data_IF_599717156431
#
_entry.id   IF_599717156431
#
_cell.length_a   1.000
_cell.length_b   1.000
_cell.length_c   1.000
_cell.angle_alpha   90.00
_cell.angle_beta   90.00
_cell.angle_gamma   90.00
#
_symmetry.space_group_name_H-M   'P 1'
#
loop_
_entity.id
_entity.type
_entity.pdbx_description
1 polymer ?
#
# COMPACT_ATOMS: atom_id res chain seq x y z
N UNK A 1 59.22 -16.18 3.84
CA UNK A 1 58.86 -15.34 4.88
C UNK A 1 59.91 -14.63 6.12
N UNK A 2 60.61 -13.59 5.50
CA UNK A 2 61.68 -12.94 6.31
C UNK A 2 60.95 -12.92 7.95
N UNK A 3 61.73 -13.36 8.52
CA UNK A 3 61.36 -12.83 10.13
C UNK A 3 62.21 -11.85 10.57
N UNK A 4 62.06 -11.27 11.96
CA UNK A 4 63.33 -10.50 12.45
C UNK A 4 62.34 -10.51 14.02
N UNK A 5 63.16 -10.63 15.07
CA UNK A 5 63.02 -10.73 16.09
C UNK A 5 62.44 -8.68 17.09
N UNK A 6 61.42 -8.76 17.37
CA UNK A 6 60.82 -7.68 18.06
C UNK A 6 60.49 -7.48 19.25
N UNK A 7 60.56 -7.11 19.71
CA UNK A 7 59.90 -6.86 21.45
C UNK A 7 58.31 -6.71 21.63
N UNK A 8 57.98 -7.80 21.88
CA UNK A 8 56.25 -7.48 22.64
C UNK A 8 56.62 -7.15 24.31
N UNK A 9 55.69 -5.77 23.95
CA UNK A 9 55.61 -5.11 25.08
C UNK A 9 54.47 -5.79 25.99
N UNK A 10 53.53 -6.41 25.27
CA UNK A 10 52.15 -6.96 26.47
C UNK A 10 53.13 -8.13 26.57
N UNK A 11 53.86 -8.82 26.27
CA UNK A 11 54.35 -10.20 26.82
C UNK A 11 55.23 -10.45 27.66
N UNK A 12 56.39 -9.40 27.62
CA UNK A 12 57.55 -8.83 28.23
C UNK A 12 58.91 -9.92 27.44
N UNK A 13 58.51 -10.32 26.01
CA UNK A 13 59.67 -11.03 25.86
C UNK A 13 59.75 -10.90 24.15
N UNK A 14 60.93 -11.36 23.64
CA UNK A 14 61.24 -11.13 22.12
C UNK A 14 60.46 -12.29 21.50
N UNK A 15 59.22 -11.48 20.64
CA UNK A 15 59.04 -12.22 19.62
C UNK A 15 59.32 -12.81 18.22
N UNK A 16 58.84 -13.51 17.12
CA UNK A 16 59.61 -13.49 15.93
C UNK A 16 58.52 -12.99 14.87
N UNK A 17 58.74 -11.81 14.83
CA UNK A 17 57.32 -10.56 13.69
C UNK A 17 57.79 -10.67 12.22
N UNK A 18 56.58 -11.10 11.71
CA UNK A 18 57.07 -11.25 10.01
C UNK A 18 57.43 -9.56 9.26
N UNK A 19 58.53 -9.99 8.20
CA UNK A 19 59.18 -8.38 7.69
C UNK A 19 58.37 -8.68 6.58
N UNK A 20 57.86 -7.48 6.29
CA UNK A 20 57.08 -7.13 5.15
C UNK A 20 58.03 -7.30 3.78
N UNK A 21 57.01 -7.90 2.88
CA UNK A 21 58.26 -8.43 1.82
C UNK A 21 58.73 -7.26 1.14
N UNK A 22 59.48 -7.52 0.01
CA UNK A 22 60.81 -5.95 -0.38
C UNK A 22 59.73 -5.48 -1.22
N UNK A 23 58.99 -6.58 -2.09
CA UNK A 23 57.48 -6.06 -2.83
C UNK A 23 56.85 -4.67 -2.07
N UNK A 24 56.92 -4.81 -0.92
CA UNK A 24 55.51 -3.90 -0.09
C UNK A 24 56.52 -2.18 -0.15
N UNK A 25 57.51 -2.56 -0.27
CA UNK A 25 58.96 -1.52 0.03
C UNK A 25 58.77 -0.80 -1.85
N UNK A 26 58.15 -1.58 -2.60
CA UNK A 26 58.53 -0.90 -4.00
C UNK A 26 57.32 0.27 -4.33
N UNK A 27 57.85 1.46 -4.67
CA UNK A 27 56.67 2.61 -4.91
C UNK A 27 55.73 2.10 -6.40
N UNK A 28 56.25 1.82 -7.22
CA UNK A 28 55.55 1.49 -8.18
C UNK A 28 54.53 -0.03 -7.94
N UNK A 29 54.54 -0.43 -7.00
CA UNK A 29 53.70 -1.80 -6.70
C UNK A 29 52.76 -1.38 -6.21
N UNK A 30 53.35 -0.07 -4.91
CA UNK A 30 52.72 0.55 -3.85
C UNK A 30 51.12 1.39 -4.66
N UNK A 31 51.63 2.14 -5.96
CA UNK A 31 50.82 2.97 -6.14
C UNK A 31 49.52 1.55 -7.23
N UNK A 32 50.21 1.04 -7.65
CA UNK A 32 49.36 0.05 -8.65
C UNK A 32 48.46 -0.83 -7.91
N UNK A 33 48.85 -1.18 -6.34
CA UNK A 33 47.73 -1.73 -5.75
C UNK A 33 46.74 -0.77 -5.35
N UNK A 34 47.04 0.35 -5.18
CA UNK A 34 46.42 1.72 -4.46
C UNK A 34 45.29 1.84 -5.51
N UNK A 35 45.66 2.27 -6.97
CA UNK A 35 44.83 2.01 -8.21
C UNK A 35 44.14 1.13 -8.14
N UNK A 36 44.62 -0.17 -8.40
CA UNK A 36 43.41 -1.02 -8.20
C UNK A 36 42.12 -1.22 -7.09
N UNK A 37 42.71 -0.99 -6.26
CA UNK A 37 41.72 -0.65 -4.74
C UNK A 37 40.62 0.25 -5.09
N UNK A 38 41.15 1.20 -5.29
CA UNK A 38 40.20 2.24 -6.04
C UNK A 38 39.27 1.85 -7.08
N UNK A 39 40.23 1.64 -7.66
CA UNK A 39 39.59 0.74 -8.97
C UNK A 39 38.42 -0.26 -9.06
N UNK A 40 38.51 -1.21 -8.32
CA UNK A 40 37.75 -2.23 -8.02
C UNK A 40 36.91 -2.44 -6.49
N UNK A 41 37.58 -2.26 -5.80
CA UNK A 41 37.12 -2.49 -4.66
C UNK A 41 36.44 -1.04 -4.13
N UNK A 42 36.74 0.00 -4.47
CA UNK A 42 36.30 1.23 -3.59
C UNK A 42 35.18 2.16 -4.91
N UNK A 43 35.77 3.32 -5.30
CA UNK A 43 35.05 3.98 -6.00
C UNK A 43 34.39 3.24 -7.47
N UNK A 44 34.75 2.26 -7.95
CA UNK A 44 34.34 2.00 -9.61
C UNK A 44 32.92 1.23 -8.97
N UNK A 45 32.45 0.06 -8.29
CA UNK A 45 31.54 -0.66 -8.09
C UNK A 45 30.54 -0.06 -7.32
N UNK A 46 30.80 1.52 -6.67
CA UNK A 46 29.95 2.38 -6.42
C UNK A 46 29.60 3.26 -7.38
N UNK A 47 30.39 3.58 -8.31
CA UNK A 47 29.93 4.43 -9.76
C UNK A 47 29.25 3.60 -10.49
N UNK A 48 29.80 2.09 -10.38
CA UNK A 48 28.70 1.68 -11.56
C UNK A 48 27.36 1.13 -10.72
N UNK A 49 27.28 0.69 -9.63
CA UNK A 49 26.10 0.82 -9.38
C UNK A 49 25.11 1.81 -9.61
N UNK A 50 25.68 3.38 -9.00
CA UNK A 50 24.72 4.42 -9.50
C UNK A 50 24.49 4.88 -10.71
N UNK A 51 25.16 4.35 -11.80
CA UNK A 51 25.01 4.63 -13.12
C UNK A 51 23.81 3.66 -13.32
N UNK A 52 24.01 2.07 -13.01
CA UNK A 52 22.69 1.27 -12.92
C UNK A 52 21.87 1.57 -12.80
N UNK A 53 21.52 2.15 -11.60
CA UNK A 53 20.21 2.85 -10.91
C UNK A 53 19.94 3.60 -11.82
N UNK A 54 20.67 4.68 -11.90
CA UNK A 54 19.95 5.98 -12.64
C UNK A 54 19.11 5.42 -14.39
N UNK A 55 19.72 4.28 -14.85
CA UNK A 55 19.54 3.67 -15.91
C UNK A 55 18.12 3.20 -16.25
N UNK A 56 17.95 2.27 -14.65
CA UNK A 56 16.94 1.60 -14.25
C UNK A 56 15.75 2.23 -14.43
N UNK A 57 15.83 3.52 -13.23
CA UNK A 57 15.09 4.34 -13.21
C UNK A 57 14.69 4.87 -14.16
N UNK A 58 15.48 5.46 -15.43
CA UNK A 58 15.27 6.45 -17.05
C UNK A 58 14.10 5.28 -17.66
N UNK A 59 14.52 3.42 -17.60
CA UNK A 59 14.01 2.59 -18.44
C UNK A 59 12.43 2.65 -17.87
N UNK A 60 12.54 2.16 -16.71
CA UNK A 60 10.75 2.38 -16.15
C UNK A 60 10.06 3.16 -16.14
N UNK A 61 10.49 4.80 -15.85
CA UNK A 61 9.94 5.85 -16.66
C UNK A 61 9.35 5.83 -17.80
N UNK A 62 10.21 5.97 -18.93
CA UNK A 62 10.17 5.75 -20.23
C UNK A 62 8.66 4.34 -20.54
N UNK A 63 9.05 3.40 -19.90
CA UNK A 63 8.32 2.31 -20.10
C UNK A 63 7.05 2.51 -19.62
N UNK A 64 6.78 3.09 -18.59
CA UNK A 64 5.48 3.19 -18.31
C UNK A 64 4.73 4.66 -18.90
N UNK A 65 5.54 5.34 -18.88
CA UNK A 65 4.61 6.32 -20.46
C UNK A 65 4.46 5.74 -21.02
N UNK A 66 5.25 4.61 -22.03
CA UNK A 66 4.69 4.40 -23.24
C UNK A 66 3.53 3.06 -22.80
N UNK A 67 3.66 2.61 -21.72
CA UNK A 67 2.72 1.86 -21.67
C UNK A 67 0.93 2.56 -21.39
N UNK A 68 0.88 3.85 -20.76
CA UNK A 68 -0.15 4.41 -20.77
C UNK A 68 -0.95 5.05 -21.76
N UNK A 69 0.09 5.03 -23.02
CA UNK A 69 -0.19 5.30 -24.15
C UNK A 69 -1.10 4.11 -25.17
N UNK A 70 -0.49 2.81 -24.59
CA UNK A 70 -0.66 1.97 -25.94
C UNK A 70 -2.12 1.12 -24.96
N UNK A 71 -2.56 1.09 -23.90
CA UNK A 71 -3.97 0.12 -23.30
C UNK A 71 -5.13 1.10 -23.15
N UNK A 72 -5.94 1.47 -23.33
CA UNK A 72 -7.36 1.60 -23.41
C UNK A 72 -8.03 0.53 -22.70
N UNK A 73 -7.68 -0.06 -21.31
CA UNK A 73 -7.82 -1.56 -21.07
C UNK A 73 -8.64 -0.52 -19.22
N UNK A 74 -9.68 -1.55 -18.97
CA UNK A 74 -9.79 -1.58 -16.95
C UNK A 74 -9.15 -0.67 -16.63
N UNK A 75 -9.38 0.44 -15.80
CA UNK A 75 -8.78 1.17 -15.17
C UNK A 75 -8.57 0.74 -13.41
N UNK A 76 -8.68 -0.41 -13.09
CA UNK A 76 -8.66 -1.03 -11.93
C UNK A 76 -7.31 -2.12 -11.64
N UNK A 77 -7.09 -2.49 -13.24
CA UNK A 77 -6.27 -3.43 -13.45
C UNK A 77 -4.71 -2.73 -13.67
N UNK A 78 -4.95 -1.77 -14.05
CA UNK A 78 -3.60 -0.34 -14.53
C UNK A 78 -3.40 0.07 -13.13
N UNK A 79 -4.15 0.51 -12.25
CA UNK A 79 -3.95 0.93 -11.04
C UNK A 79 -3.13 -0.37 -10.13
N UNK A 80 -3.52 -1.27 -10.01
CA UNK A 80 -2.87 -2.87 -9.98
C UNK A 80 -1.48 -2.88 -10.12
N UNK A 81 -1.30 -3.03 -11.40
CA UNK A 81 0.14 -3.00 -12.16
C UNK A 81 1.00 -2.18 -12.01
N UNK A 82 0.42 -0.65 -11.71
CA UNK A 82 1.22 0.61 -11.50
C UNK A 82 1.44 0.32 -10.02
N UNK A 83 0.82 0.35 -8.94
CA UNK A 83 1.11 -0.08 -7.88
C UNK A 83 2.08 -0.70 -7.45
N UNK A 84 2.39 -2.44 -8.21
CA UNK A 84 3.02 -3.16 -8.33
C UNK A 84 4.15 -2.46 -8.30
N UNK A 85 3.98 -2.42 -9.54
CA UNK A 85 5.65 -1.53 -10.32
C UNK A 85 6.37 -0.60 -9.41
N UNK A 86 5.62 0.38 -9.86
CA UNK A 86 5.93 1.66 -8.30
C UNK A 86 6.70 1.24 -7.01
N UNK A 87 5.99 -0.44 -6.00
CA UNK A 87 6.54 -0.28 -5.24
C UNK A 87 8.17 -1.75 -5.61
N UNK A 88 8.07 -1.83 -6.53
CA UNK A 88 9.44 -2.88 -7.26
C UNK A 88 10.28 -1.51 -7.24
N UNK A 89 9.77 -0.53 -7.63
CA UNK A 89 11.20 0.50 -7.66
C UNK A 89 11.64 1.16 -7.04
N UNK A 90 10.32 1.56 -5.86
CA UNK A 90 10.57 1.71 -4.23
C UNK A 90 11.51 0.88 -3.68
N UNK A 91 11.50 -0.38 -3.71
CA UNK A 91 12.24 -0.90 -3.26
C UNK A 91 13.18 -1.13 -3.73
N UNK A 92 13.80 -1.13 -4.90
CA UNK A 92 15.17 -1.46 -5.32
C UNK A 92 15.42 -0.08 -5.59
N UNK A 93 14.82 1.13 -5.43
CA UNK A 93 16.06 2.62 -4.85
C UNK A 93 16.38 2.54 -3.13
N UNK A 94 15.28 1.58 -2.17
CA UNK A 94 15.79 1.69 -0.93
C UNK A 94 17.04 0.48 -0.83
N UNK A 95 16.64 0.18 -1.11
CA UNK A 95 18.22 -1.26 -1.06
C UNK A 95 19.70 -0.36 -1.86
N UNK A 96 19.38 0.18 -3.11
CA UNK A 96 20.22 1.02 -3.49
C UNK A 96 20.55 2.24 -2.10
N UNK A 97 19.90 3.00 -2.18
CA UNK A 97 20.12 3.92 -0.96
C UNK A 97 20.59 3.70 0.44
N UNK A 98 20.04 2.73 0.45
CA UNK A 98 20.98 1.27 1.90
C UNK A 98 22.20 1.48 1.78
N UNK A 99 22.47 0.57 0.19
CA UNK A 99 24.02 0.31 0.01
C UNK A 99 24.72 1.68 0.10
N UNK A 100 24.53 2.38 -0.49
CA UNK A 100 25.35 4.00 -0.73
C UNK A 100 25.82 4.11 0.36
N UNK A 101 24.55 4.70 1.59
CA UNK A 101 24.62 4.93 3.49
C UNK A 101 25.73 3.42 3.64
N UNK A 102 25.80 2.50 3.74
CA UNK A 102 26.21 1.32 4.52
C UNK A 102 27.94 1.18 4.03
N UNK A 103 28.14 1.33 3.01
CA UNK A 103 29.15 1.12 2.19
C UNK A 103 30.01 2.47 1.95
N UNK A 104 29.44 3.68 2.36
CA UNK A 104 30.20 4.92 2.11
C UNK A 104 31.00 5.60 3.10
N UNK A 105 30.57 5.13 4.29
CA UNK A 105 32.07 4.89 5.32
C UNK A 105 32.92 4.05 4.99
N UNK A 106 33.14 2.53 4.08
CA UNK A 106 34.38 2.57 3.75
C UNK A 106 34.90 2.68 2.82
N UNK A 107 33.90 3.84 2.18
CA UNK A 107 34.96 4.66 0.71
C UNK A 107 34.96 5.72 1.61
N UNK A 108 34.50 6.56 1.89
CA UNK A 108 35.29 7.63 2.65
C UNK A 108 36.77 7.43 3.85
N UNK A 109 36.78 5.63 4.04
CA UNK A 109 38.05 5.53 4.95
C UNK A 109 39.11 5.28 4.13
N UNK A 110 38.53 4.55 2.46
CA UNK A 110 39.15 3.90 1.79
C UNK A 110 40.01 5.58 1.01
N UNK A 111 39.41 6.53 1.09
CA UNK A 111 39.86 7.56 0.60
C UNK A 111 41.11 8.80 1.80
N UNK A 112 40.63 8.40 2.61
CA UNK A 112 41.35 9.15 3.36
C UNK A 112 42.99 8.34 3.49
N UNK A 113 42.43 7.03 3.53
CA UNK A 113 43.83 6.70 3.59
C UNK A 113 44.75 6.58 2.52
N UNK A 114 44.13 6.86 1.44
CA UNK A 114 44.71 7.58 -0.06
C UNK A 114 45.56 8.84 -0.12
N UNK A 115 44.68 9.81 0.68
CA UNK A 115 45.37 11.08 0.78
C UNK A 115 45.68 11.63 1.67
N UNK A 116 45.81 11.28 3.08
CA UNK A 116 46.70 11.66 4.32
C UNK A 116 47.52 10.79 4.36
N UNK A 117 47.38 9.01 4.31
CA UNK A 117 48.44 7.89 4.49
C UNK A 117 47.82 7.53 6.43
N UNK A 118 48.23 6.20 6.07
CA UNK A 118 47.61 5.28 7.21
C UNK A 118 49.28 5.54 8.41
N UNK A 119 49.65 5.90 8.72
CA UNK A 119 50.57 5.80 9.65
C UNK A 119 51.65 7.11 9.57
N UNK A 120 51.08 8.27 9.93
CA UNK A 120 51.96 9.14 10.42
C UNK A 120 52.23 9.05 11.95
N UNK A 121 53.31 9.28 12.40
CA UNK A 121 53.47 8.88 14.11
C UNK A 121 53.14 10.21 14.59
N UNK A 122 52.94 11.17 14.01
CA UNK A 122 52.74 12.82 14.37
C UNK A 122 51.21 12.90 15.10
N UNK A 123 50.04 11.70 14.83
CA UNK A 123 48.80 11.92 15.10
C UNK A 123 48.38 10.66 15.98
N UNK A 124 49.19 10.01 16.54
CA UNK A 124 48.57 8.86 17.46
C UNK A 124 47.35 8.45 17.72
N UNK A 125 45.90 9.39 18.13
CA UNK A 125 44.76 9.78 18.44
C UNK A 125 43.84 9.65 16.98
N UNK A 126 44.51 10.20 15.92
CA UNK A 126 43.74 10.07 14.85
C UNK A 126 43.63 8.83 14.09
N UNK A 127 45.29 7.86 14.48
CA UNK A 127 45.26 6.62 14.14
C UNK A 127 44.53 5.43 14.44
N UNK A 128 44.11 5.85 15.82
CA UNK A 128 43.22 4.98 16.88
C UNK A 128 41.97 5.41 16.24
N UNK A 129 41.25 6.25 15.93
CA UNK A 129 40.08 6.68 15.75
C UNK A 129 39.36 5.84 14.45
N UNK A 130 40.85 6.02 13.78
CA UNK A 130 40.39 5.32 12.26
C UNK A 130 40.63 3.86 12.06
N UNK A 131 41.36 3.38 13.56
CA UNK A 131 41.17 1.48 13.47
C UNK A 131 40.09 1.39 13.75
N UNK A 132 39.24 2.25 14.42
CA UNK A 132 37.65 1.86 15.18
C UNK A 132 36.47 1.86 14.02
N UNK A 133 36.95 3.10 13.10
CA UNK A 133 36.22 3.35 12.05
C UNK A 133 36.12 2.30 11.25
N UNK A 134 37.50 1.51 10.57
CA UNK A 134 37.76 -0.02 9.70
C UNK A 134 36.83 -0.49 10.34
N UNK A 135 36.67 -1.16 11.73
CA UNK A 135 36.37 -2.19 12.37
C UNK A 135 34.48 -1.92 12.27
N UNK A 136 34.11 -0.75 12.49
CA UNK A 136 32.92 -0.40 11.86
C UNK A 136 32.67 0.14 10.64
N UNK A 137 32.72 0.07 9.74
CA UNK A 137 33.03 0.18 8.79
C UNK A 137 32.51 -1.44 7.83
N UNK A 138 33.60 -2.45 8.55
CA UNK A 138 33.22 -3.65 8.33
C UNK A 138 31.78 -4.79 8.89
N UNK A 139 31.59 -3.88 9.89
CA UNK A 139 30.66 -3.98 10.68
C UNK A 139 29.33 -4.00 9.30
N UNK A 140 29.30 -2.79 9.12
CA UNK A 140 28.11 -2.14 8.16
C UNK A 140 28.04 -2.73 6.77
N UNK A 141 29.47 -3.28 5.72
CA UNK A 141 29.42 -3.96 5.26
C UNK A 141 28.59 -5.80 5.24
N UNK A 142 28.46 -6.22 6.32
CA UNK A 142 28.30 -7.22 7.22
C UNK A 142 26.64 -7.39 7.45
N UNK A 143 26.49 -5.80 7.88
CA UNK A 143 24.71 -5.71 7.81
C UNK A 143 24.08 -4.97 6.68
N UNK A 144 24.98 -4.77 5.83
CA UNK A 144 24.26 -4.37 4.49
C UNK A 144 23.46 -5.57 3.36
N UNK A 145 24.87 -6.56 3.58
CA UNK A 145 24.64 -7.76 3.04
C UNK A 145 23.11 -8.47 3.88
N UNK A 146 23.63 -8.67 5.38
CA UNK A 146 22.37 -9.71 5.97
C UNK A 146 21.17 -8.81 5.81
N UNK A 147 20.70 -7.41 5.67
CA UNK A 147 19.21 -7.44 5.78
C UNK A 147 18.80 -6.81 4.17
N UNK A 148 19.19 -7.49 3.12
CA UNK A 148 19.08 -7.89 1.85
C UNK A 148 17.60 -8.24 2.32
N UNK A 149 17.56 -8.96 2.67
CA UNK A 149 16.04 -10.17 2.61
C UNK A 149 15.08 -9.73 3.82
N UNK A 150 15.46 -8.94 4.44
CA UNK A 150 14.40 -7.94 5.65
C UNK A 150 13.83 -6.81 4.76
N UNK A 151 14.43 -6.57 3.85
CA UNK A 151 14.30 -5.22 3.11
C UNK A 151 12.97 -5.65 2.01
N UNK A 152 13.25 -6.89 1.10
CA UNK A 152 12.17 -7.49 0.31
C UNK A 152 11.12 -7.82 0.90
N UNK A 153 11.33 -8.23 2.52
CA UNK A 153 9.91 -9.13 2.99
C UNK A 153 8.93 -8.07 3.67
N UNK A 154 9.81 -7.15 4.47
CA UNK A 154 9.57 -6.61 5.73
C UNK A 154 9.31 -5.17 4.73
N UNK A 155 10.17 -4.36 3.81
CA UNK A 155 10.02 -3.60 3.00
C UNK A 155 9.11 -3.14 2.51
N UNK A 156 8.52 -4.82 1.61
CA UNK A 156 7.49 -4.27 0.84
C UNK A 156 6.00 -4.28 1.50
N UNK A 157 6.14 -4.66 2.38
CA UNK A 157 4.81 -5.22 3.64
C UNK A 157 4.66 -3.83 3.76
N UNK A 158 5.92 -2.55 4.38
CA UNK A 158 5.65 -1.29 4.45
C UNK A 158 5.42 -0.63 3.84
N UNK A 159 5.72 -1.11 2.71
CA UNK A 159 5.33 0.15 1.45
C UNK A 159 3.76 0.07 1.35
N UNK A 160 3.62 -1.53 1.32
CA UNK A 160 2.01 -1.74 0.83
C UNK A 160 1.01 -0.58 1.87
N UNK A 161 1.42 -1.22 3.34
CA UNK A 161 0.40 -0.71 4.27
C UNK A 161 0.95 1.01 4.04
N UNK A 162 2.25 1.56 4.24
CA UNK A 162 1.86 2.99 3.84
C UNK A 162 1.41 3.51 2.93
N UNK A 163 1.37 2.32 1.76
CA UNK A 163 0.60 3.19 0.42
C UNK A 163 -1.15 3.19 0.78
N UNK A 164 -1.38 2.14 1.70
CA UNK A 164 -2.25 1.93 1.52
C UNK A 164 -3.12 2.95 2.60
N UNK A 165 -2.48 2.98 3.82
CA UNK A 165 -2.56 4.56 4.41
C UNK A 165 -2.36 5.49 3.71
N UNK A 166 -1.68 5.88 2.71
CA UNK A 166 -1.68 7.41 2.04
C UNK A 166 -3.05 7.36 1.40
N UNK A 167 -3.48 5.95 0.27
CA UNK A 167 -4.66 6.19 0.00
C UNK A 167 -5.85 6.23 0.92
N UNK A 168 -5.94 6.10 1.95
CA UNK A 168 -6.63 6.38 2.78
C UNK A 168 -6.99 7.44 3.55
N UNK A 169 -5.60 8.25 3.88
CA UNK A 169 -5.64 9.42 4.06
C UNK A 169 -5.92 10.26 3.13
N UNK A 170 -5.55 10.15 2.08
CA UNK A 170 -6.01 10.63 0.81
C UNK A 170 -7.67 10.87 0.40
N UNK A 171 -8.46 9.56 0.79
CA UNK A 171 -9.59 9.65 0.72
C UNK A 171 -10.50 10.33 1.45
N UNK A 172 -10.29 10.12 2.92
CA UNK A 172 -10.45 10.54 4.27
C UNK A 172 -10.48 12.36 4.02
N UNK A 173 -9.69 12.64 2.88
CA UNK A 173 -9.47 14.18 2.80
C UNK A 173 -10.16 15.02 1.88
N UNK A 174 -10.42 14.00 0.61
CA UNK A 174 -11.44 13.89 -0.40
C UNK A 174 -12.76 13.89 0.27
N UNK A 175 -12.84 13.02 1.23
CA UNK A 175 -14.60 12.60 1.75
C UNK A 175 -14.80 14.25 2.83
N UNK A 176 -14.23 14.58 3.47
CA UNK A 176 -14.06 15.30 4.40
C UNK A 176 -14.12 17.30 3.47
N UNK A 177 -12.94 17.14 2.90
CA UNK A 177 -13.44 18.50 1.60
C UNK A 177 -14.80 18.33 1.19
N UNK A 178 -15.27 16.95 0.84
CA UNK A 178 -16.23 16.69 -0.10
C UNK A 178 -18.03 17.09 0.46
N UNK A 179 -17.82 17.34 1.64
CA UNK A 179 -19.48 17.52 2.57
C UNK A 179 -19.91 18.77 1.88
N UNK A 180 -19.00 20.03 1.35
CA UNK A 180 -19.15 20.91 0.65
C UNK A 180 -19.51 20.86 -1.32
N UNK A 181 -18.93 19.88 -1.34
CA UNK A 181 -18.93 19.50 -2.69
C UNK A 181 -19.89 18.19 -3.15
N UNK A 182 -20.63 17.65 -2.67
CA UNK A 182 -22.02 16.78 -2.72
C UNK A 182 -23.31 17.83 -3.14
N UNK A 183 -23.17 19.33 -2.86
CA UNK A 183 -24.18 19.91 -3.35
C UNK A 183 -24.24 20.27 -4.87
N UNK A 184 -23.26 20.38 -5.67
CA UNK A 184 -23.04 20.38 -6.84
C UNK A 184 -23.37 19.07 -7.53
N UNK A 185 -22.95 18.03 -6.80
CA UNK A 185 -22.77 16.80 -7.22
C UNK A 185 -24.56 16.53 -6.71
N UNK A 186 -25.50 16.90 -6.16
CA UNK A 186 -26.73 16.09 -5.63
C UNK A 186 -27.69 16.47 -7.31
N UNK A 187 -27.77 17.29 -8.27
CA UNK A 187 -28.73 17.44 -8.82
C UNK A 187 -28.24 16.09 -10.19
N UNK A 188 -26.92 15.59 -10.14
CA UNK A 188 -26.52 14.55 -10.75
C UNK A 188 -26.43 12.99 -10.35
N UNK A 189 -26.86 12.83 -8.85
CA UNK A 189 -27.10 11.97 -8.25
C UNK A 189 -28.56 12.04 -7.94
N UNK A 190 -29.69 12.97 -8.22
CA UNK A 190 -30.96 12.99 -8.08
C UNK A 190 -31.35 12.41 -9.45
N UNK A 191 -30.82 13.00 -10.23
CA UNK A 191 -31.03 12.68 -12.12
C UNK A 191 -30.72 11.66 -12.66
N UNK A 192 -29.20 10.74 -12.03
CA UNK A 192 -29.08 9.63 -12.41
C UNK A 192 -29.89 8.33 -11.51
N UNK A 193 -30.04 8.43 -9.96
CA UNK A 193 -31.09 7.64 -9.56
C UNK A 193 -31.93 7.67 -10.16
N UNK A 194 -33.01 8.38 -10.76
CA UNK A 194 -34.29 7.58 -11.32
C UNK A 194 -34.07 7.28 -12.70
N UNK A 195 -33.04 7.86 -13.36
CA UNK A 195 -32.68 7.36 -14.73
C UNK A 195 -32.56 5.45 -14.20
N UNK A 196 -31.41 5.52 -13.54
CA UNK A 196 -30.88 3.78 -12.92
C UNK A 196 -32.77 3.36 -12.89
N UNK A 197 -33.35 3.68 -11.82
CA UNK A 197 -34.47 3.33 -11.20
C UNK A 197 -35.43 2.82 -12.65
N UNK A 198 -35.72 4.02 -13.16
CA UNK A 198 -36.04 3.65 -14.44
C UNK A 198 -35.80 2.60 -15.40
N UNK A 199 -34.65 2.44 -15.64
CA UNK A 199 -34.26 1.51 -16.40
C UNK A 199 -33.99 0.05 -15.61
N UNK A 200 -34.10 0.16 -14.73
CA UNK A 200 -34.52 -1.29 -13.27
C UNK A 200 -35.78 -1.97 -13.58
N UNK A 201 -36.62 -0.97 -13.74
CA UNK A 201 -38.41 -1.21 -13.61
C UNK A 201 -38.33 -1.32 -11.89
N UNK A 202 -37.54 -0.28 -11.35
CA UNK A 202 -37.37 -0.22 -9.87
C UNK A 202 -37.08 -1.56 -8.83
N UNK A 203 -36.09 -2.75 -9.69
CA UNK A 203 -36.01 -3.69 -8.99
C UNK A 203 -34.33 -3.71 -8.24
N UNK A 204 -33.70 -2.49 -8.70
CA UNK A 204 -32.19 -2.12 -8.11
C UNK A 204 -32.00 -2.52 -7.24
N UNK A 205 -32.85 -2.51 -6.00
CA UNK A 205 -32.64 -2.64 -4.53
C UNK A 205 -32.38 -3.98 -4.57
N UNK A 206 -33.71 -5.30 -5.06
CA UNK A 206 -33.40 -6.41 -5.39
C UNK A 206 -32.47 -7.41 -5.93
N UNK A 207 -31.61 -5.95 -6.98
CA UNK A 207 -30.55 -6.57 -7.66
C UNK A 207 -29.40 -6.72 -6.41
N UNK A 208 -29.02 -5.50 -5.86
CA UNK A 208 -28.39 -5.56 -4.76
C UNK A 208 -28.42 -6.20 -3.79
N UNK A 209 -29.68 -6.41 -3.09
CA UNK A 209 -29.56 -7.51 -2.11
C UNK A 209 -29.30 -8.73 -2.57
N UNK A 210 -29.69 -9.14 -4.08
CA UNK A 210 -29.24 -10.68 -4.61
C UNK A 210 -27.73 -10.73 -5.08
N UNK A 211 -27.29 -9.61 -5.48
CA UNK A 211 -25.92 -9.54 -5.65
C UNK A 211 -25.20 -10.32 -4.37
N UNK A 212 -25.20 -9.25 -3.52
CA UNK A 212 -24.69 -9.11 -1.99
C UNK A 212 -25.06 -10.58 -1.30
N UNK A 213 -26.37 -11.25 -1.20
CA UNK A 213 -26.38 -12.78 -0.77
C UNK A 213 -26.27 -14.40 -1.26
N UNK A 214 -25.99 -13.79 -2.43
CA UNK A 214 -25.32 -14.69 -3.45
C UNK A 214 -24.29 -15.57 -3.07
N UNK A 215 -23.02 -14.35 -3.19
CA UNK A 215 -21.69 -14.36 -2.76
C UNK A 215 -21.04 -14.67 -1.35
N UNK A 216 -22.61 -14.33 -0.41
CA UNK A 216 -22.91 -14.12 0.98
C UNK A 216 -23.75 -15.38 1.75
N UNK A 217 -24.24 -16.60 1.28
CA UNK A 217 -25.29 -17.34 1.70
C UNK A 217 -25.49 -17.39 3.49
N UNK A 218 -24.22 -17.58 3.68
CA UNK A 218 -24.35 -17.39 5.39
C UNK A 218 -24.94 -16.14 6.49
N UNK A 219 -25.49 -14.97 5.40
CA UNK A 219 -25.87 -14.33 6.08
C UNK A 219 -27.53 -14.51 6.30
N UNK A 220 -27.83 -15.19 5.76
CA UNK A 220 -29.71 -15.81 5.75
C UNK A 220 -29.90 -16.73 6.62
N UNK A 221 -28.73 -16.85 7.70
CA UNK A 221 -28.76 -18.14 8.69
C UNK A 221 -28.73 -17.73 10.03
N UNK A 222 -28.78 -16.34 10.12
CA UNK A 222 -29.44 -15.54 10.98
C UNK A 222 -30.96 -15.35 11.83
N UNK A 223 -31.13 -16.31 12.11
CA UNK A 223 -32.58 -16.32 12.79
C UNK A 223 -33.50 -17.63 12.09
N UNK A 224 -33.54 -18.96 12.77
CA UNK A 224 -34.99 -19.32 13.80
C UNK A 224 -36.30 -19.44 12.67
N UNK A 225 -36.33 -20.04 11.24
CA UNK A 225 -37.32 -20.47 10.61
C UNK A 225 -36.80 -21.80 10.27
N UNK A 226 -37.73 -22.79 10.62
CA UNK A 226 -37.66 -24.60 10.96
C UNK A 226 -36.46 -25.19 9.46
N UNK A 227 -35.98 -25.97 9.88
CA UNK A 227 -35.71 -27.08 8.55
C UNK A 227 -36.80 -27.40 7.98
N UNK A 228 -36.83 -26.83 6.69
CA UNK A 228 -37.93 -26.92 6.13
C UNK A 228 -37.53 -28.55 5.21
N UNK A 229 -37.61 -29.63 5.11
CA UNK A 229 -36.71 -30.51 4.81
C UNK A 229 -36.94 -30.80 3.30
N UNK A 230 -36.57 -29.85 2.58
CA UNK A 230 -36.32 -29.84 1.09
C UNK A 230 -35.75 -31.25 0.94
N UNK A 231 -35.70 -32.62 0.29
CA UNK A 231 -35.96 -33.96 0.13
C UNK A 231 -34.01 -33.36 -0.94
N UNK A 232 -33.14 -34.58 -0.67
CA UNK A 232 -31.87 -34.48 -1.46
C UNK A 232 -31.85 -35.29 -2.76
N UNK A 233 -33.27 -35.65 -3.15
CA UNK A 233 -33.30 -36.50 -4.29
C UNK A 233 -33.44 -35.91 -6.03
N UNK A 234 -33.59 -35.05 -6.14
CA UNK A 234 -33.37 -33.54 -7.62
C UNK A 234 -32.27 -32.75 -7.29
N UNK A 235 -31.27 -33.03 -7.83
CA UNK A 235 -30.40 -32.52 -8.46
C UNK A 235 -30.10 -30.95 -9.06
N UNK A 236 -31.01 -30.30 -8.06
CA UNK A 236 -30.36 -28.48 -8.57
C UNK A 236 -30.64 -27.93 -7.08
N UNK A 237 -29.50 -27.79 -6.44
CA UNK A 237 -29.19 -27.02 -5.54
C UNK A 237 -29.14 -25.14 -5.61
N UNK A 238 -30.37 -25.09 -6.22
CA UNK A 238 -31.26 -23.32 -6.35
C UNK A 238 -31.71 -23.47 -4.60
N UNK A 239 -31.30 -23.03 -3.27
CA UNK A 239 -32.07 -22.59 -2.56
C UNK A 239 -32.83 -21.80 -3.17
N UNK A 240 -34.42 -21.80 -3.03
CA UNK A 240 -34.83 -20.71 -3.06
C UNK A 240 -35.05 -19.78 -2.49
N UNK A 241 -34.25 -18.23 -2.34
CA UNK A 241 -34.59 -17.36 -1.66
C UNK A 241 -35.64 -16.95 -1.71
N UNK A 242 -36.53 -16.71 -0.82
CA UNK A 242 -38.09 -16.28 -0.60
C UNK A 242 -37.94 -15.02 -1.09
N UNK A 243 -37.98 -14.95 -2.46
CA UNK A 243 -38.16 -13.89 -3.52
C UNK A 243 -39.17 -12.41 -3.04
N UNK A 244 -39.76 -12.79 -2.02
CA UNK A 244 -40.54 -12.08 -1.37
C UNK A 244 -40.04 -11.08 -0.38
N UNK A 245 -39.43 -12.01 0.43
CA UNK A 245 -38.24 -11.62 1.71
C UNK A 245 -37.04 -10.40 0.66
N UNK A 246 -36.78 -10.89 -0.39
CA UNK A 246 -35.59 -10.23 -1.13
C UNK A 246 -35.68 -9.05 -1.41
N UNK A 247 -37.91 -8.86 -2.29
CA UNK A 247 -37.96 -8.18 -2.52
C UNK A 247 -38.04 -6.81 -1.79
N UNK A 248 -38.73 -7.53 -0.81
CA UNK A 248 -38.78 -6.63 0.76
C UNK A 248 -37.62 -5.59 1.37
N UNK A 249 -36.46 -6.54 1.16
CA UNK A 249 -34.79 -5.82 1.50
C UNK A 249 -34.69 -5.18 0.51
N UNK A 250 -34.82 -5.58 -0.43
CA UNK A 250 -34.08 -4.45 -1.68
C UNK A 250 -35.07 -3.33 -1.82
N UNK A 251 -36.66 -3.18 -1.46
CA UNK A 251 -37.18 -2.01 -1.12
C UNK A 251 -36.52 -0.99 0.05
N UNK A 252 -36.71 -1.93 0.71
CA UNK A 252 -35.93 -0.89 2.24
C UNK A 252 -34.61 0.07 1.60
N UNK A 253 -33.41 -0.63 0.87
CA UNK A 253 -32.35 -0.45 0.34
C UNK A 253 -32.53 0.56 -0.60
N UNK A 254 -33.53 0.61 -1.61
CA UNK A 254 -34.00 1.65 -2.33
C UNK A 254 -34.48 2.76 -1.40
N UNK A 255 -35.55 2.60 -0.69
CA UNK A 255 -36.13 4.13 -0.05
C UNK A 255 -35.14 4.62 1.36
N UNK A 256 -34.39 3.55 1.53
CA UNK A 256 -33.17 4.47 2.26
C UNK A 256 -32.32 5.25 1.27
N UNK A 257 -31.69 4.64 0.35
CA UNK A 257 -31.29 5.80 -0.30
C UNK A 257 -31.96 7.11 -0.81
N UNK A 258 -33.70 6.95 -1.52
CA UNK A 258 -33.89 7.55 -1.74
C UNK A 258 -34.36 8.68 -0.48
N UNK A 259 -34.27 8.57 0.54
CA UNK A 259 -34.21 9.22 2.21
C UNK A 259 -33.21 9.67 2.02
N UNK A 260 -31.94 9.47 2.08
CA UNK A 260 -30.32 10.24 2.35
C UNK A 260 -30.43 11.38 1.06
N UNK A 261 -30.89 10.97 -0.18
CA UNK A 261 -31.30 12.10 -1.02
C UNK A 261 -31.89 12.77 -1.09
N UNK A 262 -33.34 12.64 -0.80
CA UNK A 262 -33.97 13.57 0.25
C UNK A 262 -33.73 14.35 1.24
N UNK A 263 -32.97 14.01 2.50
CA UNK A 263 -32.42 14.60 3.54
C UNK A 263 -31.34 15.97 2.77
N UNK A 264 -30.54 15.51 1.72
CA UNK A 264 -29.69 16.35 1.19
C UNK A 264 -30.18 17.24 0.01
N UNK A 265 -30.86 16.87 -0.82
CA UNK A 265 -32.29 17.88 -1.14
C UNK A 265 -32.97 19.04 -0.28
N UNK A 266 -33.32 18.51 1.05
CA UNK A 266 -33.79 19.51 2.17
C UNK A 266 -33.04 20.31 2.41
N UNK A 267 -31.57 20.34 1.89
CA UNK A 267 -30.20 20.79 2.91
C UNK A 267 -30.27 20.90 4.53
N UNK A 268 -30.94 19.68 5.38
CA UNK A 268 -29.80 19.32 5.99
C UNK A 268 -28.51 19.26 6.58
N UNK A 269 -28.21 19.31 7.30
CA UNK A 269 -26.90 19.59 8.24
C UNK A 269 -26.12 18.31 7.84
N UNK A 270 -25.00 17.96 7.57
CA UNK A 270 -24.07 16.59 6.99
C UNK A 270 -24.40 15.87 8.12
N UNK A 271 -24.83 16.20 9.26
CA UNK A 271 -24.31 15.88 10.65
C UNK A 271 -25.84 14.42 10.84
N UNK A 272 -26.94 15.28 11.04
CA UNK A 272 -28.35 14.62 10.55
C UNK A 272 -28.04 13.54 9.44
N UNK A 273 -27.39 13.86 8.40
CA UNK A 273 -27.44 12.33 7.32
C UNK A 273 -26.51 11.53 7.76
N UNK A 274 -25.41 11.40 8.27
CA UNK A 274 -24.03 11.06 8.67
C UNK A 274 -24.97 10.36 10.21
N UNK A 275 -25.49 10.87 11.24
CA UNK A 275 -26.31 10.37 12.13
C UNK A 275 -27.13 9.12 11.73
N UNK A 276 -27.87 9.26 10.06
CA UNK A 276 -28.41 8.84 9.82
C UNK A 276 -28.24 7.10 9.67
N UNK A 277 -27.44 7.67 8.44
CA UNK A 277 -26.51 6.05 7.91
C UNK A 277 -25.96 5.38 8.85
N UNK A 278 -25.04 5.93 10.10
CA UNK A 278 -24.37 5.51 11.36
C UNK A 278 -25.49 4.55 11.79
N UNK A 279 -26.42 5.16 12.27
CA UNK A 279 -27.85 4.50 12.72
C UNK A 279 -28.15 2.57 12.13
N UNK A 280 -28.05 3.13 10.62
CA UNK A 280 -28.24 1.85 9.76
C UNK A 280 -27.00 0.87 10.35
N UNK A 281 -25.84 1.41 10.30
CA UNK A 281 -24.67 0.50 10.51
C UNK A 281 -25.31 -0.18 12.13
N UNK A 282 -25.52 0.68 12.67
CA UNK A 282 -25.75 -0.04 14.19
C UNK A 282 -26.87 -1.12 14.38
N UNK A 283 -27.78 -0.52 13.94
CA UNK A 283 -29.19 -1.24 13.92
C UNK A 283 -28.60 -3.32 13.32
N UNK A 284 -27.85 -3.23 12.02
CA UNK A 284 -27.16 -4.43 11.28
C UNK A 284 -26.46 -4.92 12.63
N UNK A 285 -25.15 -4.38 13.21
CA UNK A 285 -24.41 -4.86 14.30
C UNK A 285 -24.73 -5.42 15.05
N UNK A 286 -26.22 -4.62 16.00
CA UNK A 286 -26.96 -4.82 17.27
C UNK A 286 -27.77 -6.16 16.64
N UNK A 287 -28.41 -6.54 15.76
CA UNK A 287 -29.31 -7.84 15.10
C UNK A 287 -27.85 -8.95 14.52
N UNK A 288 -26.68 -8.73 14.58
CA UNK A 288 -25.41 -9.55 13.97
C UNK A 288 -25.27 -9.72 13.02
N UNK A 289 -25.64 -9.00 11.81
CA UNK A 289 -25.10 -9.22 10.38
C UNK A 289 -23.98 -7.87 10.72
N UNK A 290 -22.91 -9.03 10.42
CA UNK A 290 -21.80 -8.59 9.79
C UNK A 290 -21.32 -8.37 8.73
N UNK A 291 -21.52 -7.10 7.98
CA UNK A 291 -21.11 -6.58 6.83
C UNK A 291 -19.84 -6.73 6.58
N UNK A 292 -19.24 -8.28 5.90
CA UNK A 292 -17.87 -8.22 5.40
C UNK A 292 -17.32 -7.16 4.57
N UNK A 293 -16.10 -7.01 3.81
CA UNK A 293 -15.61 -5.81 2.98
C UNK A 293 -16.06 -5.76 2.19
N UNK A 294 -16.03 -7.70 1.61
CA UNK A 294 -16.71 -8.52 0.37
C UNK A 294 -18.32 -7.80 0.10
N UNK A 295 -18.90 -7.80 0.72
CA UNK A 295 -20.63 -7.36 0.52
C UNK A 295 -20.64 -6.06 0.69
N UNK A 296 -19.08 -5.26 0.93
CA UNK A 296 -19.79 -3.13 0.26
C UNK A 296 -19.09 -3.41 -0.78
N UNK A 297 -17.77 -4.11 -1.06
CA UNK A 297 -16.95 -4.01 -2.71
C UNK A 297 -18.60 -4.83 -3.54
N UNK A 298 -19.54 -5.47 -3.21
CA UNK A 298 -20.66 -5.59 -4.03
C UNK A 298 -21.46 -4.94 -4.12
N UNK A 299 -22.31 -4.38 -3.57
CA UNK A 299 -22.90 -3.02 -2.85
C UNK A 299 -22.79 -1.68 -4.04
N UNK A 300 -21.27 -1.73 -3.86
CA UNK A 300 -20.82 -0.33 -4.40
C UNK A 300 -20.95 -0.72 -5.69
N UNK A 301 -20.29 -1.87 -6.03
CA UNK A 301 -20.28 -2.59 -7.54
C UNK A 301 -21.47 -2.53 -8.40
N UNK A 302 -22.44 -3.01 -7.66
CA UNK A 302 -23.68 -2.75 -8.27
C UNK A 302 -24.93 -1.80 -8.67
N UNK A 303 -24.53 -0.92 -7.64
CA UNK A 303 -24.48 0.53 -8.13
C UNK A 303 -23.69 0.77 -9.26
N UNK A 304 -22.51 1.00 -9.04
CA UNK A 304 -21.71 1.59 -10.25
C UNK A 304 -21.92 1.28 -11.45
N UNK A 305 -22.25 -0.58 -11.65
CA UNK A 305 -22.35 -1.03 -12.91
C UNK A 305 -23.79 -0.16 -13.30
N UNK A 306 -24.93 -0.22 -12.65
CA UNK A 306 -26.47 0.09 -13.09
C UNK A 306 -26.43 1.63 -13.52
N UNK A 307 -25.46 2.60 -12.64
CA UNK A 307 -25.36 3.93 -13.04
C UNK A 307 -24.39 4.00 -14.52
N UNK A 308 -23.66 3.20 -14.56
CA UNK A 308 -22.74 2.99 -16.00
C UNK A 308 -23.73 2.33 -16.92
N UNK A 309 -24.34 1.22 -16.87
CA UNK A 309 -25.40 0.71 -18.35
C UNK A 309 -26.57 2.16 -18.41
N UNK A 310 -26.67 3.20 -17.63
CA UNK A 310 -27.56 4.19 -18.19
C UNK A 310 -27.44 5.12 -19.27
N UNK A 311 -28.31 5.60 -19.81
CA UNK A 311 -27.99 6.42 -21.40
C UNK A 311 -27.86 7.86 -20.49
N UNK A 312 -26.75 8.66 -21.14
CA UNK A 312 -26.40 9.79 -20.98
C UNK A 312 -26.27 10.59 -22.31
N UNK A 313 -26.31 11.73 -22.37
CA UNK A 313 -26.36 12.85 -23.59
C UNK A 313 -24.77 12.65 -23.93
N UNK A 314 -23.41 13.13 -22.71
CA UNK A 314 -22.41 12.91 -23.10
C UNK A 314 -21.75 11.98 -22.44
N UNK A 315 -20.33 11.63 -22.55
CA UNK A 315 -19.70 10.95 -22.12
C UNK A 315 -18.89 11.43 -20.65
N UNK A 316 -18.52 12.61 -20.77
CA UNK A 316 -18.37 13.09 -19.83
C UNK A 316 -19.48 13.42 -18.75
N UNK A 317 -20.76 13.21 -18.84
CA UNK A 317 -21.74 13.55 -17.75
C UNK A 317 -22.42 12.27 -16.92
N UNK A 318 -21.43 11.08 -17.90
CA UNK A 318 -21.05 9.82 -17.97
C UNK A 318 -20.29 9.31 -16.65
N UNK A 319 -19.07 9.89 -17.03
CA UNK A 319 -18.02 9.78 -16.03
C UNK A 319 -18.57 10.70 -14.69
N UNK A 320 -18.69 11.66 -14.76
CA UNK A 320 -19.33 12.58 -13.57
C UNK A 320 -20.17 11.95 -12.66
N UNK A 321 -21.32 11.31 -13.66
CA UNK A 321 -22.28 10.36 -12.59
C UNK A 321 -21.65 9.58 -11.89
N UNK A 322 -20.84 8.23 -12.70
CA UNK A 322 -19.85 7.72 -12.20
C UNK A 322 -19.27 8.27 -11.00
N UNK A 323 -18.77 9.08 -11.18
CA UNK A 323 -17.53 9.58 -10.12
C UNK A 323 -18.26 10.13 -8.58
N UNK A 324 -19.55 10.72 -9.01
CA UNK A 324 -20.67 11.32 -7.88
C UNK A 324 -21.14 9.86 -7.31
N UNK A 325 -21.36 8.93 -7.79
CA UNK A 325 -21.79 7.74 -7.23
C UNK A 325 -21.24 7.35 -6.36
N UNK A 326 -19.60 7.02 -6.95
CA UNK A 326 -18.01 6.38 -6.28
C UNK A 326 -18.22 6.96 -5.28
N UNK A 327 -18.15 8.57 -5.21
CA UNK A 327 -17.78 8.93 -3.60
C UNK A 327 -18.97 8.78 -2.47
N UNK A 328 -20.34 9.42 -2.85
CA UNK A 328 -21.29 8.80 -2.48
C UNK A 328 -21.80 7.44 -1.89
N UNK A 329 -21.92 6.33 -2.60
CA UNK A 329 -21.02 4.90 -1.86
C UNK A 329 -20.45 4.57 -1.07
N UNK A 330 -18.92 5.10 -1.23
CA UNK A 330 -18.01 5.36 -0.24
C UNK A 330 -18.22 6.03 0.78
N UNK A 331 -19.13 6.75 0.83
CA UNK A 331 -19.53 7.59 2.23
C UNK A 331 -20.26 6.83 3.23
N UNK A 332 -21.38 6.62 2.33
CA UNK A 332 -22.54 5.52 3.12
C UNK A 332 -21.59 4.44 3.39
N UNK A 333 -21.13 3.41 3.01
CA UNK A 333 -20.02 2.46 3.87
C UNK A 333 -19.13 2.89 4.46
N UNK A 334 -18.60 3.87 4.79
CA UNK A 334 -17.33 4.66 5.88
C UNK A 334 -18.39 4.84 6.97
N UNK A 335 -19.44 5.69 6.78
CA UNK A 335 -20.26 5.83 7.97
C UNK A 335 -20.95 4.78 8.68
N UNK A 336 -21.51 4.03 7.71
CA UNK A 336 -22.20 2.43 7.80
C UNK A 336 -21.47 1.63 8.99
N UNK A 337 -19.81 1.97 8.29
CA UNK A 337 -19.03 1.00 9.18
C UNK A 337 -18.55 1.77 10.71
N UNK A 338 -18.30 3.36 10.97
CA UNK A 338 -18.28 4.41 12.00
C UNK A 338 -19.62 4.03 12.90
N UNK A 339 -20.77 3.95 12.33
CA UNK A 339 -22.09 3.09 13.07
C UNK A 339 -21.63 1.67 14.01
N UNK A 340 -20.84 0.74 13.24
CA UNK A 340 -20.45 -0.45 14.42
C UNK A 340 -19.52 -0.28 15.25
N UNK A 341 -18.51 0.59 14.69
CA UNK A 341 -17.37 0.93 15.78
C UNK A 341 -18.01 1.58 17.24
N UNK A 342 -18.44 2.72 16.93
CA UNK A 342 -18.90 2.90 18.26
C UNK A 342 -19.97 2.11 19.10
N UNK A 343 -20.62 1.53 18.42
CA UNK A 343 -21.34 0.49 19.43
C UNK A 343 -20.54 -0.65 19.81
N UNK A 344 -19.67 -0.97 19.70
CA UNK A 344 -18.41 -1.65 19.72
C UNK A 344 -17.83 -1.14 21.02
N UNK A 345 -17.18 -0.10 21.14
CA UNK A 345 -16.65 1.31 22.11
C UNK A 345 -17.92 0.86 23.36
N UNK A 346 -18.57 0.94 23.45
CA UNK A 346 -19.61 1.53 24.04
C UNK A 346 -20.15 -0.35 25.11
N UNK A 347 -19.99 -1.46 24.11
CA UNK A 347 -19.78 -2.68 24.74
C UNK A 347 -18.58 -2.80 25.67
N UNK A 348 -17.80 -2.14 25.68
CA UNK A 348 -16.68 -2.17 26.60
C UNK A 348 -16.32 -1.01 27.55
N UNK A 349 -17.49 -0.69 27.79
CA UNK A 349 -17.84 0.65 28.48
C UNK A 349 -19.20 0.55 29.79
N UNK A 350 -19.71 -0.77 29.74
CA UNK A 350 -20.26 -1.07 30.89
C UNK A 350 -19.69 -2.08 31.79
N UNK A 351 -19.87 -1.26 33.18
CA UNK A 351 -19.14 -2.76 34.46
C UNK A 351 -20.03 -3.57 34.44
#
# INVERSE_FOLDING_TARGET
MKTKPCFSISQNRTMIGAVASPLRHNFVYLIVRTVLRILFVSIGPNVFIFVVTILTVNILRVSNKSRRKLFRMNQSLIEQYASRENNQTLLALMIAVKFLVLRGLVFAIDLFEVIIGFNDPNFPLLNQFMSYAVDISNLFVIINSATNCMMYLKGAQWLDSKFNDRQTIKRKKTICEEGQLLGDRLTILCTSWDKVMKNTGGELGTRIAWNMLRKHPTMLNLKNDEPEKVSLLNGSCKRSIDHVKLKEIGNRITAFIYELLDLMKNSQTEDVITCRIRRVGAVHYDRKINFKTSLFKEFKNTILCAVADCEYDTPEERDLAIESWNIFTSFIIKEMKMGTWVMNDNVHQVP
#
